data_IF_511304133213
#
_entry.id   IF_511304133213
#
_cell.length_a   1.000
_cell.length_b   1.000
_cell.length_c   1.000
_cell.angle_alpha   90.00
_cell.angle_beta   90.00
_cell.angle_gamma   90.00
#
_symmetry.space_group_name_H-M   'P 1'
#
loop_
_entity.id
_entity.type
_entity.pdbx_description
1 polymer ?
#
# COMPACT_ATOMS: atom_id res chain seq x y z
N UNK A 1 3.47 21.74 9.86
CA UNK A 1 2.41 20.44 10.26
C UNK A 1 3.47 18.95 10.90
N UNK A 2 2.96 18.24 12.13
CA UNK A 2 3.64 17.23 11.98
C UNK A 2 3.11 16.18 11.05
N UNK A 3 4.46 15.80 10.35
CA UNK A 3 4.05 14.81 8.79
C UNK A 3 4.02 13.04 9.28
N UNK A 4 3.47 12.89 9.04
CA UNK A 4 3.41 10.76 9.23
C UNK A 4 3.64 10.12 7.92
N UNK A 5 4.77 9.78 7.29
CA UNK A 5 4.36 9.16 6.07
C UNK A 5 4.75 8.19 6.19
N UNK A 6 3.80 7.27 5.17
CA UNK A 6 3.51 5.45 5.60
C UNK A 6 4.70 5.00 3.90
N UNK A 7 5.76 4.16 4.90
CA UNK A 7 6.75 3.81 3.37
C UNK A 7 6.80 2.79 3.81
N UNK A 8 6.49 1.67 2.85
CA UNK A 8 7.07 0.26 2.57
C UNK A 8 8.07 0.34 2.16
N UNK A 9 9.23 -1.56 2.24
CA UNK A 9 10.29 -1.27 2.16
C UNK A 9 9.99 -2.43 0.61
N UNK A 10 10.79 -1.88 -0.03
CA UNK A 10 10.79 -2.65 -1.61
C UNK A 10 11.71 -2.71 -1.91
N UNK A 11 13.11 -2.38 -1.02
CA UNK A 11 14.13 -2.39 -1.65
C UNK A 11 15.36 -3.55 -0.55
N UNK A 12 16.44 -3.79 -0.24
CA UNK A 12 17.31 -4.22 0.75
C UNK A 12 17.31 -3.05 2.03
N UNK A 13 17.22 -3.36 3.11
CA UNK A 13 17.64 -2.93 4.13
C UNK A 13 18.37 -2.08 4.66
N UNK A 14 19.33 -2.00 4.09
CA UNK A 14 20.73 -0.78 4.13
C UNK A 14 20.21 0.11 3.17
N UNK A 15 19.45 0.41 1.81
CA UNK A 15 19.42 1.17 1.38
C UNK A 15 17.89 2.22 1.72
N UNK A 16 16.63 0.91 2.65
CA UNK A 16 15.84 1.47 2.69
C UNK A 16 15.76 2.22 3.93
N UNK A 17 16.50 1.89 4.74
CA UNK A 17 17.70 2.59 5.67
C UNK A 17 17.65 4.26 5.69
N UNK A 18 18.81 4.49 4.69
CA UNK A 18 19.14 5.32 4.31
C UNK A 18 18.55 6.30 3.68
N UNK A 19 17.49 5.73 2.89
CA UNK A 19 16.44 6.59 2.20
C UNK A 19 15.37 7.22 3.59
N UNK A 20 15.15 6.31 3.96
CA UNK A 20 14.20 6.58 5.15
C UNK A 20 15.17 7.82 6.20
N UNK A 21 16.13 7.63 6.64
CA UNK A 21 17.36 8.79 7.46
C UNK A 21 16.78 9.98 6.37
N UNK A 22 17.30 10.30 5.41
CA UNK A 22 17.42 10.46 4.26
C UNK A 22 16.01 11.71 3.85
N UNK A 23 14.68 11.42 4.18
CA UNK A 23 13.58 11.67 3.93
C UNK A 23 13.17 11.90 5.38
N UNK A 24 13.22 11.67 6.65
CA UNK A 24 13.14 11.79 8.78
C UNK A 24 13.74 12.88 8.42
N UNK A 25 15.38 13.47 7.83
CA UNK A 25 15.93 14.75 7.90
C UNK A 25 15.16 15.59 8.20
N UNK A 26 14.20 16.45 7.11
CA UNK A 26 13.05 16.68 6.69
C UNK A 26 11.88 17.21 7.93
N UNK A 27 11.92 16.56 9.05
CA UNK A 27 10.94 16.59 10.31
C UNK A 27 10.08 15.70 10.05
N UNK A 28 9.80 14.78 8.93
CA UNK A 28 8.80 13.79 9.12
C UNK A 28 9.14 12.31 9.49
N UNK A 29 8.19 12.36 10.26
CA UNK A 29 8.31 10.43 10.84
C UNK A 29 7.52 9.94 9.68
N UNK A 30 8.91 8.85 9.76
CA UNK A 30 8.55 7.62 8.72
C UNK A 30 7.74 6.38 9.46
N UNK A 31 6.64 5.70 9.20
CA UNK A 31 6.54 4.63 9.41
C UNK A 31 6.07 3.23 8.25
N UNK A 32 6.43 2.36 8.89
CA UNK A 32 5.89 1.76 7.71
C UNK A 32 4.75 0.72 7.83
N UNK A 33 4.10 0.35 6.94
CA UNK A 33 2.65 -0.31 6.89
C UNK A 33 2.28 -1.42 7.43
N UNK A 34 2.94 -1.44 8.78
CA UNK A 34 2.95 -2.79 9.58
C UNK A 34 1.69 -2.34 10.54
N UNK A 35 1.06 -3.25 11.26
CA UNK A 35 0.07 -2.97 12.13
C UNK A 35 0.17 -1.82 13.45
N UNK A 36 1.67 -1.85 14.03
CA UNK A 36 1.92 -1.01 14.52
C UNK A 36 2.55 0.54 13.70
N UNK A 37 2.54 0.59 12.68
CA UNK A 37 2.78 1.88 12.12
C UNK A 37 1.52 2.22 11.54
N UNK A 38 0.26 1.20 11.15
CA UNK A 38 -0.92 2.23 11.18
C UNK A 38 -1.54 2.51 12.42
N UNK A 39 -1.43 2.32 13.61
CA UNK A 39 -1.73 2.68 15.08
C UNK A 39 -0.79 3.85 14.84
N UNK A 40 0.14 4.20 14.13
CA UNK A 40 0.92 5.61 14.83
C UNK A 40 0.11 6.10 13.74
N UNK A 41 -0.08 6.55 12.62
CA UNK A 41 -0.71 7.16 11.85
C UNK A 41 -2.31 7.36 12.59
N UNK A 42 -2.83 6.50 13.06
CA UNK A 42 -4.46 6.88 13.24
C UNK A 42 -4.12 7.53 14.45
N UNK A 43 -2.96 7.53 15.64
CA UNK A 43 -2.78 8.30 16.59
C UNK A 43 -2.66 9.98 16.17
N UNK A 44 -1.39 10.35 15.10
CA UNK A 44 -1.37 11.28 14.27
C UNK A 44 -1.99 12.36 13.73
N UNK A 45 -3.54 10.78 13.29
CA UNK A 45 -4.79 11.97 12.47
C UNK A 45 -5.55 12.21 13.70
N UNK A 46 -5.47 11.38 15.29
CA UNK A 46 -6.23 11.86 15.80
C UNK A 46 -5.67 13.09 16.79
N UNK A 47 -4.28 13.39 16.85
CA UNK A 47 -4.11 14.62 16.86
C UNK A 47 -4.02 16.08 16.35
N UNK A 48 -4.85 15.94 15.24
CA UNK A 48 -4.86 16.85 13.86
C UNK A 48 -3.53 17.06 13.44
N UNK A 49 -2.39 15.85 13.36
CA UNK A 49 -1.55 15.85 12.43
C UNK A 49 -1.69 15.23 11.37
N UNK A 50 -0.66 15.83 10.50
CA UNK A 50 -1.03 14.84 9.03
C UNK A 50 -0.34 13.78 8.76
N UNK A 51 -1.25 12.87 7.54
CA UNK A 51 -0.15 11.87 7.31
C UNK A 51 -0.59 11.68 5.94
N UNK A 52 0.90 11.41 5.37
CA UNK A 52 1.01 11.12 3.14
C UNK A 52 0.66 9.87 3.14
N UNK A 53 0.38 9.35 2.24
CA UNK A 53 0.39 8.29 1.40
C UNK A 53 0.50 8.33 0.18
N UNK A 54 1.60 7.40 -0.36
CA UNK A 54 1.50 6.95 -1.99
C UNK A 54 0.12 5.88 -2.33
N UNK A 55 -0.44 6.01 -3.23
CA UNK A 55 -1.90 5.74 -3.12
C UNK A 55 -1.71 5.03 -4.87
N UNK A 56 -1.23 5.35 -5.74
CA UNK A 56 -0.91 4.76 -7.59
C UNK A 56 -0.37 3.34 -7.83
N UNK A 57 -0.10 2.25 -6.47
CA UNK A 57 0.09 1.36 -6.81
C UNK A 57 -0.06 0.50 -5.49
N UNK A 58 -0.81 -0.82 -5.99
CA UNK A 58 -0.49 -2.03 -4.56
C UNK A 58 0.35 -2.97 -4.92
N UNK A 59 1.66 -2.45 -4.05
CA UNK A 59 2.62 -3.20 -3.84
C UNK A 59 2.67 -4.28 -3.18
N UNK A 60 1.79 -4.46 -2.23
CA UNK A 60 1.98 -5.50 -1.63
C UNK A 60 0.52 -6.64 -1.50
N UNK A 61 -0.43 -6.34 -3.24
CA UNK A 61 -0.71 -7.42 -3.46
C UNK A 61 -2.04 -7.54 -2.55
N UNK A 62 -2.53 -6.22 -1.73
CA UNK A 62 -3.43 -6.54 -1.24
C UNK A 62 -4.64 -5.85 -1.14
N UNK A 63 -4.68 -4.95 -2.87
CA UNK A 63 -5.24 -4.22 -2.91
C UNK A 63 -6.77 -3.85 -3.11
N UNK A 64 -7.31 -2.76 -3.30
CA UNK A 64 -9.14 -3.04 -3.57
C UNK A 64 -8.86 -2.99 -4.78
N UNK A 65 -10.16 -3.84 -5.59
CA UNK A 65 -9.76 -4.07 -7.11
C UNK A 65 -11.24 -2.86 -7.41
N UNK A 66 -10.49 -1.90 -8.43
CA UNK A 66 -10.70 -1.02 -8.93
C UNK A 66 -10.75 -0.85 -11.00
N UNK A 67 -11.48 0.39 -11.42
CA UNK A 67 -11.47 0.55 -12.97
C UNK A 67 -10.17 1.24 -12.64
N UNK A 68 -9.37 1.72 -13.71
CA UNK A 68 -8.48 2.73 -13.28
C UNK A 68 -7.59 3.17 -14.77
N UNK A 69 -8.21 4.18 -15.57
CA UNK A 69 -8.02 4.42 -17.04
C UNK A 69 -9.04 3.46 -17.68
N UNK A 70 -9.80 3.13 -17.36
CA UNK A 70 -10.57 2.18 -17.58
C UNK A 70 -10.66 1.22 -17.91
N UNK A 71 -9.72 0.22 -17.25
CA UNK A 71 -8.91 -1.02 -17.00
C UNK A 71 -9.05 -1.65 -15.60
N UNK A 72 -9.40 -2.81 -15.31
CA UNK A 72 -9.22 -3.55 -13.78
C UNK A 72 -7.85 -3.75 -13.54
N UNK A 73 -7.86 -3.06 -12.12
CA UNK A 73 -6.46 -3.23 -11.36
C UNK A 73 -6.84 -3.05 -9.82
N UNK A 74 -5.50 -3.40 -9.11
CA UNK A 74 -6.02 -3.21 -7.54
C UNK A 74 -5.14 -1.99 -7.05
N UNK A 75 -5.67 -1.28 -6.36
CA UNK A 75 -4.97 -0.03 -5.29
C UNK A 75 -4.86 -0.20 -3.85
N UNK A 76 -4.20 0.49 -3.37
CA UNK A 76 -3.81 0.64 -1.74
C UNK A 76 -4.72 0.82 -1.03
N UNK A 77 -5.74 0.32 -0.37
CA UNK A 77 -6.68 0.25 0.13
C UNK A 77 -6.31 1.23 1.82
N UNK A 78 -5.02 1.34 2.06
CA UNK A 78 -4.74 1.75 3.28
C UNK A 78 -4.95 3.41 3.98
N UNK A 79 -4.79 4.57 2.91
CA UNK A 79 -5.50 5.85 2.85
C UNK A 79 -6.52 5.86 3.39
N UNK A 80 -7.61 4.89 2.23
CA UNK A 80 -8.95 5.32 2.27
C UNK A 80 -9.83 4.66 3.82
N UNK A 81 -9.41 3.30 3.88
CA UNK A 81 -9.34 2.70 5.19
C UNK A 81 -9.21 3.85 6.38
N UNK A 82 -7.95 4.24 6.17
CA UNK A 82 -7.96 5.10 7.74
C UNK A 82 -8.42 6.18 7.65
N UNK A 83 -9.00 6.76 6.64
CA UNK A 83 -9.76 7.95 6.33
C UNK A 83 -11.12 7.58 7.18
N UNK A 84 -11.66 6.77 6.63
CA UNK A 84 -13.10 6.11 6.88
C UNK A 84 -13.00 5.70 9.02
N UNK A 85 -11.59 5.09 9.37
CA UNK A 85 -12.07 4.78 10.62
C UNK A 85 -11.47 5.71 11.32
N UNK A 86 -10.87 7.08 11.41
CA UNK A 86 -10.81 7.99 11.67
C UNK A 86 -11.76 9.41 11.51
N UNK A 87 -12.10 9.34 10.25
CA UNK A 87 -13.19 10.66 9.83
C UNK A 87 -11.68 11.74 8.94
N UNK A 88 -10.86 11.27 9.09
CA UNK A 88 -9.83 12.52 8.16
C UNK A 88 -10.32 12.65 7.43
N UNK A 89 -10.05 14.13 6.95
CA UNK A 89 -10.42 14.57 5.12
C UNK A 89 -9.36 13.65 4.27
N UNK A 90 -9.62 13.59 2.93
CA UNK A 90 -8.59 13.01 2.04
C UNK A 90 -8.09 13.92 1.48
N UNK A 91 -6.98 14.97 1.13
CA UNK A 91 -6.80 15.83 0.12
C UNK A 91 -5.51 15.12 -0.78
N UNK A 92 -5.94 14.74 -2.35
CA UNK A 92 -5.49 14.15 -3.50
C UNK A 92 -4.80 15.49 -3.97
N UNK A 93 -3.28 15.30 -4.41
CA UNK A 93 -2.02 16.27 -4.38
C UNK A 93 -1.85 15.30 -5.45
N UNK A 94 -1.37 15.97 -6.40
CA UNK A 94 -1.05 15.80 -7.54
C UNK A 94 0.40 16.39 -8.27
N UNK A 95 1.82 16.28 -7.85
CA UNK A 95 2.96 16.83 -7.61
C UNK A 95 3.66 16.82 -9.04
N UNK A 96 4.03 17.76 -9.95
CA UNK A 96 4.88 17.88 -11.02
C UNK A 96 5.76 18.79 -10.92
N UNK A 97 6.82 18.35 -11.88
CA UNK A 97 8.11 18.96 -12.66
C UNK A 97 7.56 20.21 -13.30
N UNK A 98 7.71 21.18 -13.34
CA UNK A 98 7.24 22.65 -14.83
C UNK A 98 8.52 22.80 -14.76
N UNK A 99 9.66 22.91 -15.57
CA UNK A 99 11.14 23.30 -15.82
C UNK A 99 11.85 23.42 -15.01
N UNK A 100 12.11 24.54 -14.20
CA UNK A 100 13.02 24.41 -12.91
C UNK A 100 12.32 24.71 -11.58
N UNK A 101 10.82 24.21 -11.50
CA UNK A 101 10.48 24.70 -10.75
C UNK A 101 9.70 23.20 -10.69
N UNK A 102 8.56 23.24 -9.41
CA UNK A 102 7.40 22.22 -9.03
C UNK A 102 6.37 22.44 -9.06
N UNK A 103 5.29 22.63 -9.73
CA UNK A 103 3.76 22.38 -9.96
C UNK A 103 2.67 21.78 -8.42
N UNK A 104 2.24 21.72 -7.29
CA UNK A 104 1.39 21.33 -6.67
C UNK A 104 -0.05 21.47 -6.84
N UNK A 105 -0.48 20.74 -7.69
CA UNK A 105 -2.11 20.60 -7.79
C UNK A 105 -3.00 20.23 -6.41
N UNK A 106 -3.42 21.06 -6.08
CA UNK A 106 -4.20 20.77 -4.48
C UNK A 106 -5.63 19.98 -5.51
N UNK A 107 -6.60 18.59 -5.43
CA UNK A 107 -7.50 18.65 -5.82
C UNK A 107 -8.29 18.89 -4.56
N UNK A 108 -9.78 18.91 -4.43
CA UNK A 108 -11.12 19.24 -3.97
C UNK A 108 -11.45 17.69 -2.90
N UNK A 109 -10.95 18.50 -1.86
CA UNK A 109 -11.08 17.38 -0.55
C UNK A 109 -12.54 16.12 -0.65
N UNK A 110 -11.98 15.69 0.29
CA UNK A 110 -13.32 14.61 -0.01
C UNK A 110 -13.69 13.56 1.77
N UNK A 111 -14.57 13.24 2.28
CA UNK A 111 -14.24 12.86 3.29
C UNK A 111 -15.12 10.69 3.22
N UNK A 112 -14.91 10.14 3.93
CA UNK A 112 -15.11 8.72 3.47
C UNK A 112 -16.04 8.16 4.40
N UNK A 113 -17.08 8.22 4.34
CA UNK A 113 -18.48 7.53 4.87
C UNK A 113 -18.24 6.66 5.97
N UNK A 114 -19.16 6.42 7.26
CA UNK A 114 -18.43 5.04 8.27
C UNK A 114 -19.75 5.10 8.44
N UNK A 115 -20.29 4.39 8.09
CA UNK A 115 -21.74 3.49 8.22
C UNK A 115 -21.17 1.89 8.55
N UNK A 116 -22.07 1.27 8.55
CA UNK A 116 -21.73 -0.37 9.33
C UNK A 116 -21.95 -1.34 7.96
N UNK A 117 -21.56 -0.62 6.63
CA UNK A 117 -21.21 -1.53 5.70
C UNK A 117 -19.61 -0.75 5.09
N UNK A 118 -18.73 -1.71 5.27
CA UNK A 118 -17.38 -1.80 5.19
C UNK A 118 -16.95 -1.34 3.63
N UNK A 119 -17.62 -2.36 2.74
CA UNK A 119 -17.78 -2.68 1.42
C UNK A 119 -18.04 -0.96 0.98
N UNK A 120 -19.24 -0.91 0.72
CA UNK A 120 -19.76 0.40 0.62
C UNK A 120 -18.67 2.26 0.76
N UNK A 121 -18.48 1.92 2.32
CA UNK A 121 -17.49 3.10 2.36
C UNK A 121 -16.31 3.09 1.55
N UNK A 122 -15.57 2.01 1.52
CA UNK A 122 -14.28 1.50 0.69
C UNK A 122 -15.07 1.97 -1.13
N UNK A 123 -16.11 1.54 -1.07
CA UNK A 123 -16.17 2.17 -2.62
C UNK A 123 -16.56 3.52 -3.00
N UNK A 124 -17.40 4.61 -2.15
CA UNK A 124 -17.17 5.95 -1.76
C UNK A 124 -16.25 6.43 -2.02
N UNK A 125 -14.47 6.00 -0.82
CA UNK A 125 -13.72 6.58 -1.16
C UNK A 125 -12.98 6.55 -2.54
N UNK A 126 -12.80 5.73 -3.16
CA UNK A 126 -12.24 4.77 -4.30
C UNK A 126 -12.94 5.83 -5.15
N UNK A 127 -14.43 6.07 -5.54
CA UNK A 127 -14.75 6.61 -6.55
C UNK A 127 -14.42 8.32 -6.62
N UNK A 128 -13.96 8.61 -5.23
CA UNK A 128 -13.21 9.97 -5.33
C UNK A 128 -11.91 10.29 -5.63
N UNK A 129 -11.13 8.71 -5.06
CA UNK A 129 -9.46 8.78 -5.25
C UNK A 129 -9.35 8.66 -6.77
N UNK A 130 -10.07 7.36 -7.49
CA UNK A 130 -9.51 7.08 -8.69
C UNK A 130 -9.27 8.16 -9.81
N UNK A 131 -10.57 9.14 -10.09
CA UNK A 131 -10.61 10.51 -10.86
C UNK A 131 -9.59 11.22 -10.29
N UNK A 132 -9.03 11.08 -9.50
CA UNK A 132 -8.41 12.27 -8.93
C UNK A 132 -6.69 11.71 -8.79
N UNK A 133 -6.60 10.94 -8.66
CA UNK A 133 -5.51 10.17 -9.88
C UNK A 133 -5.25 9.73 -10.95
N UNK A 134 -6.36 9.60 -11.96
CA UNK A 134 -6.21 10.00 -12.98
C UNK A 134 -5.95 11.28 -13.67
N UNK A 135 -6.81 11.94 -13.38
CA UNK A 135 -6.15 13.78 -13.29
C UNK A 135 -4.85 13.79 -13.02
N UNK A 136 -3.90 13.98 -12.02
CA UNK A 136 -2.71 14.10 -11.90
C UNK A 136 -2.44 13.23 -12.83
N UNK A 137 -2.07 12.14 -12.88
CA UNK A 137 -1.40 11.39 -14.21
C UNK A 137 -1.41 11.63 -15.67
N UNK A 138 -2.80 12.35 -16.02
CA UNK A 138 -2.90 13.20 -17.05
C UNK A 138 -2.14 14.49 -17.47
N UNK A 139 -1.77 15.09 -16.34
CA UNK A 139 -1.49 16.16 -16.30
C UNK A 139 0.14 16.28 -16.86
N UNK A 140 0.82 15.16 -15.93
CA UNK A 140 2.02 14.41 -15.89
C UNK A 140 2.42 13.28 -16.62
N UNK A 141 1.68 12.83 -17.69
CA UNK A 141 1.71 11.22 -17.49
C UNK A 141 3.53 10.60 -17.60
N UNK A 142 4.31 11.48 -18.25
CA UNK A 142 5.45 11.13 -18.92
C UNK A 142 6.40 11.55 -17.34
N UNK A 143 6.35 11.68 -16.49
CA UNK A 143 6.82 11.84 -15.15
C UNK A 143 5.58 11.10 -14.31
N UNK A 144 5.09 10.31 -14.78
CA UNK A 144 4.76 9.19 -13.38
C UNK A 144 5.89 8.18 -13.47
N UNK A 145 6.38 8.39 -12.76
CA UNK A 145 7.70 6.93 -12.49
C UNK A 145 6.86 5.37 -12.41
N UNK A 146 6.02 4.59 -12.93
CA UNK A 146 5.73 3.26 -13.17
C UNK A 146 6.95 2.75 -14.03
N UNK A 147 7.90 1.72 -13.90
CA UNK A 147 8.29 0.60 -14.27
C UNK A 147 7.61 -0.62 -14.08
N UNK A 148 6.45 -0.84 -13.53
CA UNK A 148 6.30 -1.73 -13.33
C UNK A 148 4.87 -2.04 -13.90
N UNK A 149 3.76 -3.15 -13.94
CA UNK A 149 2.89 -3.19 -14.69
C UNK A 149 1.53 -3.00 -13.66
N UNK A 150 1.15 -1.91 -13.80
CA UNK A 150 0.23 -1.64 -13.09
C UNK A 150 -1.51 -2.13 -13.45
N UNK A 151 -1.28 -2.76 -14.87
CA UNK A 151 -2.48 -3.19 -15.21
C UNK A 151 -1.95 -4.73 -15.78
N UNK A 152 -2.45 -5.95 -14.90
CA UNK A 152 -1.62 -7.17 -14.85
C UNK A 152 -2.51 -7.89 -16.40
N UNK A 153 -1.92 -8.74 -17.04
CA UNK A 153 -3.20 -9.68 -18.21
C UNK A 153 -3.99 -10.70 -17.29
N UNK A 154 -3.96 -10.81 -16.00
CA UNK A 154 -4.73 -11.68 -15.44
C UNK A 154 -4.83 -10.90 -14.16
N UNK A 155 -6.02 -11.04 -13.86
CA UNK A 155 -6.14 -9.91 -12.25
C UNK A 155 -6.05 -10.83 -11.46
N UNK A 156 -4.97 -10.38 -10.25
CA UNK A 156 -4.87 -11.29 -8.87
C UNK A 156 -6.27 -11.84 -8.61
N UNK A 157 -6.16 -13.12 -8.29
CA UNK A 157 -7.07 -13.82 -7.42
C UNK A 157 -7.83 -12.90 -6.18
N UNK A 158 -9.12 -12.95 -6.22
CA UNK A 158 -9.78 -12.05 -5.35
C UNK A 158 -8.85 -12.21 -3.81
N UNK A 159 -8.41 -11.44 -3.24
CA UNK A 159 -7.75 -11.82 -1.84
C UNK A 159 -8.99 -11.21 -0.71
N UNK A 160 -9.72 -12.40 -0.17
CA UNK A 160 -9.97 -12.02 1.06
C UNK A 160 -8.85 -11.60 2.37
N UNK A 161 -9.02 -10.69 2.58
CA UNK A 161 -8.13 -10.38 3.38
C UNK A 161 -8.90 -11.24 4.97
N UNK A 162 -8.44 -11.60 5.30
CA UNK A 162 -8.89 -12.49 6.78
C UNK A 162 -8.25 -11.43 8.15
N UNK A 163 -8.70 -11.00 8.91
CA UNK A 163 -7.83 -10.74 10.34
C UNK A 163 -7.11 -12.02 10.46
N UNK A 164 -5.50 -11.19 10.91
CA UNK A 164 -4.98 -12.21 11.82
C UNK A 164 -4.81 -12.55 13.20
N UNK A 165 -5.63 -13.87 13.08
CA UNK A 165 -6.23 -14.46 14.18
C UNK A 165 -7.54 -14.99 13.79
N UNK A 166 -8.16 -15.26 13.19
CA UNK A 166 -9.55 -15.56 12.61
C UNK A 166 -9.45 -16.91 12.20
N UNK A 167 -10.75 -17.82 12.64
CA UNK A 167 -10.45 -19.13 12.87
C UNK A 167 -10.46 -19.17 11.03
N UNK A 168 -11.00 -18.61 10.21
CA UNK A 168 -10.80 -19.20 8.75
C UNK A 168 -9.47 -18.82 8.10
N UNK A 169 -8.23 -18.08 8.95
CA UNK A 169 -6.79 -18.08 8.92
C UNK A 169 -6.82 -19.56 8.78
N UNK A 170 -6.78 -20.46 9.47
CA UNK A 170 -6.49 -21.74 9.58
C UNK A 170 -7.13 -22.93 8.78
N UNK A 171 -8.08 -22.44 8.53
CA UNK A 171 -8.56 -23.21 6.80
C UNK A 171 -8.08 -22.76 5.78
N UNK A 172 -7.57 -21.36 5.94
CA UNK A 172 -7.03 -21.45 4.35
C UNK A 172 -5.26 -21.82 4.44
N UNK A 173 -5.01 -21.67 5.82
CA UNK A 173 -3.51 -22.05 5.70
C UNK A 173 -3.66 -24.00 5.63
N UNK A 174 -4.42 -24.86 5.88
CA UNK A 174 -4.55 -25.96 5.58
C UNK A 174 -4.48 -26.11 4.47
N UNK A 175 -5.49 -25.54 3.48
CA UNK A 175 -5.70 -25.87 2.05
C UNK A 175 -4.50 -25.31 1.58
N UNK A 176 -3.49 -24.05 1.81
CA UNK A 176 -2.77 -24.09 1.38
C UNK A 176 -1.52 -24.85 0.85
N UNK A 177 -1.35 -25.49 2.69
CA UNK A 177 -0.70 -26.84 2.87
C UNK A 177 -1.02 -28.19 2.16
N UNK A 178 -1.95 -28.40 1.54
CA UNK A 178 -2.64 -29.11 1.13
C UNK A 178 -2.17 -29.31 -0.25
N UNK A 179 -2.30 -27.88 -0.77
CA UNK A 179 -2.12 -27.75 -2.28
C UNK A 179 -0.74 -27.51 -2.69
N UNK A 180 0.44 -27.60 -1.43
CA UNK A 180 1.48 -27.19 -1.96
C UNK A 180 2.23 -29.10 -2.48
N UNK A 181 2.59 -29.01 -3.31
CA UNK A 181 3.47 -30.65 -3.28
C UNK A 181 4.14 -30.98 -2.19
N UNK A 182 4.15 -32.34 -2.01
CA UNK A 182 4.48 -32.98 -1.13
C UNK A 182 6.49 -32.68 -1.46
N UNK A 183 7.07 -31.60 -0.09
CA UNK A 183 8.79 -32.19 -0.41
C UNK A 183 9.05 -33.34 -0.42
N UNK A 184 10.18 -33.52 -1.60
CA UNK A 184 10.59 -35.04 -1.88
C UNK A 184 11.55 -35.25 -0.62
N UNK A 185 11.54 -36.45 0.00
CA UNK A 185 12.81 -36.90 1.02
C UNK A 185 14.22 -36.40 0.19
N UNK A 186 14.38 -36.29 -0.85
CA UNK A 186 15.63 -36.12 -1.69
C UNK A 186 15.90 -34.41 -1.33
N UNK A 187 15.01 -33.78 -0.88
CA UNK A 187 15.68 -32.24 -0.86
C UNK A 187 16.42 -31.96 0.77
N UNK A 188 15.68 -32.80 1.75
CA UNK A 188 15.87 -32.41 3.07
C UNK A 188 17.43 -33.41 3.17
N UNK A 189 18.28 -33.94 2.67
CA UNK A 189 19.22 -34.80 2.70
C UNK A 189 20.32 -34.18 1.96
N UNK A 190 20.23 -33.02 0.98
CA UNK A 190 20.61 -31.75 0.06
C UNK A 190 21.28 -30.67 1.38
N UNK A 191 20.27 -30.28 2.21
CA UNK A 191 20.37 -29.22 3.12
C UNK A 191 21.46 -29.28 3.95
N UNK A 192 21.72 -30.77 5.01
CA UNK A 192 22.20 -30.67 6.21
C UNK A 192 23.65 -31.57 5.42
N UNK A 193 24.24 -31.65 4.33
CA UNK A 193 25.15 -32.10 3.90
C UNK A 193 26.54 -30.56 3.57
N UNK A 194 25.54 -29.51 3.27
CA UNK A 194 26.54 -28.32 3.02
C UNK A 194 26.95 -27.77 4.20
N UNK A 195 26.89 -27.94 5.63
CA UNK A 195 27.27 -27.26 6.76
C UNK A 195 28.65 -28.42 7.23
N UNK A 196 29.21 -28.87 6.80
CA UNK A 196 30.26 -29.77 7.40
C UNK A 196 31.15 -29.98 6.30
N UNK A 197 31.69 -29.55 5.86
CA UNK A 197 33.25 -29.75 5.10
C UNK A 197 33.89 -28.22 4.54
N UNK A 198 34.54 -27.56 5.47
CA UNK A 198 35.45 -26.94 5.26
C UNK A 198 36.48 -26.42 6.73
N UNK A 199 37.74 -26.77 6.14
CA UNK A 199 38.64 -27.65 7.45
C UNK A 199 39.32 -25.94 7.76
#
# INVERSE_FOLDING_TARGET
YKLTIVTGRTTSRFIFDGVTHLRAAKGSRMVEPTPSGVRQVIKALRQGECSVFVSDRDFFQNGRAVTFFGRPTTLPPGAIRIARDTGATVIPIAPRRAGQHHELDILSPFTVPKTNDLERDMAAGFDKLVPALEYGIRRGASQWVMFQRVWPDTPPPAIRIFPIGSPLESELLEKVVQALPERSQADRSRSIKRTGESD
#
